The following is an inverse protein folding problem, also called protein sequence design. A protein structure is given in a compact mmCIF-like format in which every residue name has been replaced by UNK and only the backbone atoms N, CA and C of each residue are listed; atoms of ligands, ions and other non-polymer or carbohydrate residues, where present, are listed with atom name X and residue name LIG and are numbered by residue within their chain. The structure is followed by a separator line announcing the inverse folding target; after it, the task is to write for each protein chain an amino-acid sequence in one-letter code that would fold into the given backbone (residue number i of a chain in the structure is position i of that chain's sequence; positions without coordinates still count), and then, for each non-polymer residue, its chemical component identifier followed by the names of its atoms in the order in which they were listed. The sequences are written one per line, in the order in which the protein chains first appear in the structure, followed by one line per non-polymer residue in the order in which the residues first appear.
data_IF_397958956674
#
_entry.id   IF_397958956674
#
_cell.length_a   1.000
_cell.length_b   1.000
_cell.length_c   1.000
_cell.angle_alpha   90.00
_cell.angle_beta   90.00
_cell.angle_gamma   90.00
#
_symmetry.space_group_name_H-M   'P 1'
#
loop_
_entity.id
_entity.type
_entity.pdbx_description
1 polymer ?
#
# COMPACT_ATOMS: atom_id res chain seq x y z
N UNK A 1 61.52 -26.64 39.38
CA UNK A 1 61.42 -25.84 38.34
C UNK A 1 60.54 -26.51 37.29
N UNK A 2 59.63 -24.86 36.85
CA UNK A 2 58.39 -25.73 36.41
C UNK A 2 58.40 -25.00 34.53
N UNK A 3 58.55 -26.14 34.00
CA UNK A 3 57.92 -25.77 32.23
C UNK A 3 56.66 -25.56 31.98
N UNK A 4 56.66 -24.00 31.73
CA UNK A 4 55.73 -23.39 30.84
C UNK A 4 56.02 -23.98 29.57
N UNK A 5 54.85 -24.89 29.34
CA UNK A 5 54.73 -25.52 27.95
C UNK A 5 53.48 -24.15 27.29
N UNK A 6 53.67 -22.92 25.84
CA UNK A 6 52.82 -22.03 25.73
C UNK A 6 52.39 -22.91 24.72
N UNK A 7 51.42 -23.59 24.62
CA UNK A 7 50.19 -23.57 23.06
C UNK A 7 49.85 -22.09 22.77
N UNK A 8 50.79 -21.86 21.99
CA UNK A 8 49.95 -20.66 20.59
C UNK A 8 48.74 -21.36 20.06
N UNK A 9 47.67 -21.32 20.19
CA UNK A 9 46.57 -21.77 19.61
C UNK A 9 46.47 -20.59 18.65
N UNK A 10 46.93 -20.35 16.81
CA UNK A 10 46.55 -20.21 16.15
C UNK A 10 44.75 -20.09 15.52
N UNK A 11 44.56 -19.30 15.98
CA UNK A 11 42.66 -19.29 15.76
C UNK A 11 43.15 -18.88 14.13
N UNK A 12 43.08 -19.92 13.34
CA UNK A 12 42.39 -19.45 11.70
C UNK A 12 40.99 -18.43 11.55
N UNK A 13 40.98 -17.62 12.10
CA UNK A 13 39.63 -16.43 11.28
C UNK A 13 39.55 -17.21 9.58
N UNK A 14 38.92 -18.23 9.74
CA UNK A 14 38.06 -18.77 8.33
C UNK A 14 36.80 -16.65 8.08
N UNK A 15 37.85 -16.37 7.21
CA UNK A 15 37.22 -15.13 6.84
C UNK A 15 35.93 -16.02 5.97
N UNK A 16 34.71 -16.47 5.88
CA UNK A 16 34.01 -16.93 4.74
C UNK A 16 33.71 -15.75 4.55
N UNK A 17 33.60 -15.69 2.78
CA UNK A 17 33.06 -14.73 2.54
C UNK A 17 31.53 -14.70 1.94
N UNK A 18 30.65 -13.64 2.62
CA UNK A 18 29.48 -13.52 2.47
C UNK A 18 29.35 -13.08 0.96
N UNK A 19 29.48 -13.37 0.06
CA UNK A 19 29.63 -13.86 -0.99
C UNK A 19 27.63 -13.73 -0.95
N UNK A 20 27.05 -12.57 -1.44
CA UNK A 20 25.44 -12.31 -1.28
C UNK A 20 25.43 -13.12 -2.38
N UNK A 21 24.62 -13.96 -2.88
CA UNK A 21 24.01 -14.98 -4.11
C UNK A 21 23.11 -13.67 -4.45
N UNK A 22 23.14 -13.28 -6.14
CA UNK A 22 22.46 -13.13 -6.69
C UNK A 22 20.98 -13.04 -6.59
N UNK A 23 20.27 -12.70 -5.87
CA UNK A 23 18.64 -13.16 -5.73
C UNK A 23 18.63 -13.96 -7.34
N UNK A 24 18.10 -14.59 -7.39
CA UNK A 24 17.50 -14.86 -8.27
C UNK A 24 16.22 -13.91 -8.81
N UNK A 25 15.72 -14.10 -10.05
CA UNK A 25 14.91 -13.02 -10.61
C UNK A 25 13.14 -14.11 -10.25
N UNK A 26 12.18 -13.42 -10.06
CA UNK A 26 10.73 -14.20 -9.78
C UNK A 26 10.89 -15.85 -10.73
N UNK A 27 11.06 -15.26 -11.88
CA UNK A 27 10.48 -16.45 -12.52
C UNK A 27 11.71 -17.33 -12.79
N UNK A 28 12.92 -17.33 -12.28
CA UNK A 28 13.72 -18.30 -11.67
C UNK A 28 13.75 -19.36 -10.74
N UNK A 29 12.71 -18.91 -9.79
CA UNK A 29 12.31 -19.49 -8.77
C UNK A 29 11.00 -20.51 -8.36
N UNK A 30 10.98 -21.28 -7.86
CA UNK A 30 9.58 -22.04 -7.94
C UNK A 30 8.66 -21.21 -7.55
N UNK A 31 7.30 -21.89 -7.65
CA UNK A 31 5.97 -21.36 -7.55
C UNK A 31 5.68 -20.28 -6.23
N UNK A 32 5.43 -19.50 -6.26
CA UNK A 32 5.51 -18.57 -4.94
C UNK A 32 4.41 -19.20 -3.76
N UNK A 33 4.92 -19.42 -2.69
CA UNK A 33 4.08 -19.81 -1.43
C UNK A 33 2.54 -19.29 -1.35
N UNK A 34 1.75 -19.82 -1.46
CA UNK A 34 0.58 -19.05 -1.41
C UNK A 34 0.07 -18.65 -2.46
N UNK A 35 0.50 -18.78 -3.40
CA UNK A 35 0.23 -18.48 -4.80
C UNK A 35 -0.94 -19.66 -5.55
N UNK A 36 -2.45 -19.05 -5.40
CA UNK A 36 -3.60 -19.86 -5.54
C UNK A 36 -3.96 -19.69 -6.74
N UNK A 37 -5.19 -20.47 -7.40
CA UNK A 37 -5.76 -20.59 -8.44
C UNK A 37 -6.62 -19.25 -8.65
N UNK A 38 -6.89 -18.35 -7.61
CA UNK A 38 -7.47 -17.36 -7.85
C UNK A 38 -6.36 -16.42 -8.26
N UNK A 39 -5.12 -16.38 -7.62
CA UNK A 39 -3.89 -15.32 -8.31
C UNK A 39 -3.10 -15.82 -9.70
N UNK A 40 -3.35 -16.73 -10.03
CA UNK A 40 -3.52 -16.91 -11.59
C UNK A 40 -4.57 -16.69 -12.52
N UNK A 41 -5.51 -16.48 -12.04
CA UNK A 41 -6.71 -15.35 -12.32
C UNK A 41 -6.07 -14.06 -12.88
N UNK A 42 -5.85 -13.56 -11.86
CA UNK A 42 -5.66 -12.30 -10.77
C UNK A 42 -4.49 -11.91 -12.01
N UNK A 43 -3.40 -12.32 -12.32
CA UNK A 43 -1.84 -12.25 -12.63
C UNK A 43 -2.25 -12.25 -14.27
N UNK A 44 -3.05 -13.03 -14.46
CA UNK A 44 -3.62 -13.03 -16.02
C UNK A 44 -3.99 -11.78 -16.67
N UNK A 45 -5.32 -11.65 -16.06
CA UNK A 45 -5.91 -10.00 -15.72
C UNK A 45 -5.33 -9.35 -16.07
N UNK A 46 -4.05 -9.41 -14.87
CA UNK A 46 -3.57 -7.68 -14.80
C UNK A 46 -2.01 -8.09 -15.88
N UNK A 47 -1.60 -8.53 -16.29
CA UNK A 47 -0.63 -8.54 -17.43
C UNK A 47 -1.47 -8.34 -19.09
N UNK A 48 -3.11 -8.65 -19.32
CA UNK A 48 -3.41 -7.95 -20.35
C UNK A 48 -3.30 -6.41 -19.87
N UNK A 49 -3.51 -5.88 -18.90
CA UNK A 49 -3.85 -4.50 -18.98
C UNK A 49 -2.13 -4.20 -18.76
N UNK A 50 -1.22 -4.96 -18.29
CA UNK A 50 0.41 -4.08 -18.80
C UNK A 50 0.69 -4.37 -19.68
N UNK A 51 0.12 -5.06 -21.06
CA UNK A 51 0.36 -5.13 -22.11
C UNK A 51 -0.36 -4.15 -22.56
N UNK A 52 -1.54 -3.65 -22.63
CA UNK A 52 -2.25 -2.59 -23.26
C UNK A 52 -1.53 -1.13 -22.49
N UNK A 53 -0.97 -0.96 -21.81
CA UNK A 53 -0.70 0.40 -21.10
C UNK A 53 1.06 0.46 -20.94
N UNK A 54 1.94 -0.80 -21.68
CA UNK A 54 3.02 -0.71 -21.81
C UNK A 54 3.83 -0.69 -19.96
N UNK A 55 4.78 -1.30 -19.90
CA UNK A 55 5.40 -1.88 -18.39
C UNK A 55 5.48 -0.28 -17.89
N UNK A 56 6.80 0.92 -18.63
CA UNK A 56 6.72 1.86 -18.06
C UNK A 56 5.06 2.61 -17.52
N UNK A 57 4.14 2.37 -18.10
CA UNK A 57 2.86 2.96 -17.28
C UNK A 57 2.56 2.19 -16.06
N UNK A 58 3.30 0.99 -16.03
CA UNK A 58 2.48 0.05 -15.13
C UNK A 58 3.29 0.08 -13.49
N UNK A 59 4.00 1.30 -13.21
CA UNK A 59 5.15 1.22 -12.56
C UNK A 59 6.11 0.75 -12.85
N UNK A 60 7.61 0.07 -12.10
CA UNK A 60 8.57 -0.14 -12.46
C UNK A 60 8.46 -1.11 -13.39
N UNK A 61 9.92 -1.22 -14.04
CA UNK A 61 10.24 -2.07 -15.08
C UNK A 61 11.09 -3.34 -13.96
N UNK A 62 10.24 -4.30 -14.25
CA UNK A 62 11.01 -6.03 -13.17
C UNK A 62 12.36 -5.84 -13.66
N UNK A 63 12.86 -6.24 -15.28
CA UNK A 63 13.94 -6.09 -15.87
C UNK A 63 15.43 -5.34 -14.88
N UNK A 64 14.95 -4.34 -14.33
CA UNK A 64 16.22 -3.00 -13.84
C UNK A 64 16.59 -3.52 -12.76
N UNK A 65 16.96 -4.84 -12.29
CA UNK A 65 17.10 -5.13 -11.14
C UNK A 65 16.92 -4.93 -9.56
N UNK A 66 15.87 -3.81 -9.67
CA UNK A 66 15.17 -3.28 -8.79
C UNK A 66 14.48 -3.99 -7.40
N UNK A 67 14.26 -5.57 -8.24
CA UNK A 67 13.75 -6.59 -7.00
C UNK A 67 14.49 -6.41 -6.09
N UNK A 68 16.07 -6.43 -5.77
CA UNK A 68 17.51 -6.32 -4.65
C UNK A 68 17.10 -5.48 -3.65
N UNK A 69 16.39 -3.80 -4.42
CA UNK A 69 16.32 -2.90 -3.32
C UNK A 69 15.80 -3.08 -1.97
N UNK A 70 15.51 -3.97 -1.19
CA UNK A 70 15.44 -4.42 0.48
C UNK A 70 15.15 -5.35 0.71
N UNK A 71 16.34 -6.21 0.13
CA UNK A 71 16.49 -8.21 0.70
C UNK A 71 15.29 -8.74 0.28
N UNK A 72 14.19 -8.57 -0.78
CA UNK A 72 12.97 -9.18 -1.22
C UNK A 72 11.88 -8.63 -1.12
N UNK A 73 11.79 -7.79 0.12
CA UNK A 73 10.92 -7.04 0.30
C UNK A 73 9.53 -6.63 -0.67
N UNK A 74 10.43 -6.06 -1.79
CA UNK A 74 9.22 -5.70 -3.34
C UNK A 74 8.70 -6.83 -3.81
N UNK A 75 9.27 -7.72 -3.90
CA UNK A 75 8.83 -9.32 -4.44
C UNK A 75 7.16 -9.48 -3.58
N UNK A 76 7.17 -9.05 -2.26
CA UNK A 76 5.66 -9.30 -1.74
C UNK A 76 4.84 -8.18 -1.93
N UNK A 77 5.43 -7.00 -2.51
CA UNK A 77 4.39 -6.11 -2.60
C UNK A 77 2.97 -6.20 -3.25
N UNK A 78 1.72 -6.00 -2.95
CA UNK A 78 0.88 -5.75 -3.62
C UNK A 78 0.90 -5.10 -4.90
N UNK A 79 0.10 -5.43 -6.16
CA UNK A 79 0.09 -5.28 -7.38
C UNK A 79 -1.13 -4.09 -7.15
N UNK A 80 -1.31 -3.04 -7.55
CA UNK A 80 -2.45 -2.11 -7.10
C UNK A 80 -3.30 -2.50 -8.65
N UNK A 81 -4.41 -2.25 -8.31
CA UNK A 81 -5.74 -2.66 -9.38
C UNK A 81 -6.41 -1.34 -9.62
N UNK A 82 -5.86 -0.38 -9.70
CA UNK A 82 -6.40 1.20 -10.27
C UNK A 82 -5.65 1.49 -11.04
N UNK A 83 -6.49 2.31 -11.79
CA UNK A 83 -5.66 3.36 -12.44
C UNK A 83 -5.38 4.93 -11.82
N UNK A 84 -4.59 6.24 -12.40
CA UNK A 84 -4.32 7.20 -11.75
C UNK A 84 -5.71 7.81 -12.31
N UNK A 85 -6.15 7.75 -12.95
CA UNK A 85 -8.04 8.34 -13.40
C UNK A 85 -9.10 7.95 -12.72
N UNK A 86 -8.74 6.50 -12.46
CA UNK A 86 -9.82 6.01 -11.15
C UNK A 86 -9.81 6.45 -9.73
N UNK A 87 -8.25 6.76 -9.58
CA UNK A 87 -7.81 6.76 -8.51
C UNK A 87 -8.07 8.00 -8.02
N UNK A 88 -7.81 9.33 -9.14
CA UNK A 88 -8.20 10.59 -8.71
C UNK A 88 -9.57 10.88 -8.88
N UNK A 89 -10.30 10.24 -9.36
CA UNK A 89 -12.03 10.58 -9.33
C UNK A 89 -12.57 10.09 -8.01
N UNK A 90 -11.65 9.10 -7.85
CA UNK A 90 -12.30 8.70 -6.25
C UNK A 90 -11.73 9.54 -4.86
N UNK A 91 -10.44 10.32 -4.95
CA UNK A 91 -9.62 10.79 -3.96
C UNK A 91 -10.16 12.26 -4.10
N UNK A 92 -10.10 12.85 -5.12
CA UNK A 92 -10.23 14.42 -5.38
C UNK A 92 -11.19 14.74 -5.10
N UNK A 93 -11.53 15.95 -4.17
CA UNK A 93 -12.56 16.19 -3.20
C UNK A 93 -13.46 15.62 -2.56
N UNK A 94 -12.75 14.49 -2.22
CA UNK A 94 -13.23 13.40 -1.15
C UNK A 94 -12.87 13.25 -0.17
N UNK A 95 -13.21 12.50 0.55
CA UNK A 95 -12.56 11.89 2.42
C UNK A 95 -12.19 10.35 2.62
N UNK A 96 -10.91 10.45 2.84
CA UNK A 96 -10.40 9.35 3.24
C UNK A 96 -10.66 9.09 4.73
N UNK A 97 -11.57 7.48 4.90
CA UNK A 97 -11.46 7.13 6.11
C UNK A 97 -10.59 5.95 6.24
N UNK A 98 -10.00 6.01 7.62
CA UNK A 98 -9.29 4.89 7.10
C UNK A 98 -8.01 4.76 8.61
N UNK A 99 -7.76 3.27 8.64
CA UNK A 99 -7.01 3.04 10.10
C UNK A 99 -5.67 3.64 9.69
N UNK A 100 -4.85 4.32 10.38
CA UNK A 100 -3.31 4.66 10.67
C UNK A 100 -2.13 3.29 11.20
N UNK A 101 -3.33 2.81 11.96
CA UNK A 101 -2.10 1.87 12.41
C UNK A 101 -3.24 0.74 12.89
N UNK A 102 -2.24 0.07 12.47
CA UNK A 102 -3.41 -1.79 12.63
C UNK A 102 -3.33 -1.98 14.56
N UNK A 103 -2.54 -1.73 15.23
CA UNK A 103 -2.71 -1.79 16.25
C UNK A 103 -3.51 -0.64 17.65
N UNK A 104 -3.78 0.05 16.55
CA UNK A 104 -4.98 1.13 17.59
C UNK A 104 -6.74 0.84 16.83
N UNK A 105 -7.28 0.69 18.00
CA UNK A 105 -8.22 0.92 17.67
C UNK A 105 -8.95 1.89 17.75
N UNK A 106 -8.68 3.10 16.41
CA UNK A 106 -8.88 4.34 15.68
C UNK A 106 -9.58 4.61 14.14
N UNK A 107 -10.24 5.48 14.19
CA UNK A 107 -10.19 5.92 12.52
C UNK A 107 -9.52 7.19 12.49
N UNK A 108 -8.47 7.42 11.30
CA UNK A 108 -8.57 8.92 11.11
C UNK A 108 -8.77 9.06 9.75
N UNK A 109 -8.89 10.35 9.32
CA UNK A 109 -10.03 10.99 8.34
C UNK A 109 -8.74 12.17 7.59
N UNK A 110 -8.60 12.02 6.37
CA UNK A 110 -8.16 12.41 5.49
C UNK A 110 -8.60 13.38 4.32
N UNK A 111 -8.93 14.61 3.60
CA UNK A 111 -9.61 15.08 2.95
C UNK A 111 -8.04 15.37 1.95
N UNK A 112 -8.13 15.32 0.57
CA UNK A 112 -7.77 15.34 -0.66
C UNK A 112 -8.45 16.59 -1.74
N UNK A 113 -8.22 17.72 -1.17
CA UNK A 113 -8.11 18.60 -1.53
C UNK A 113 -7.62 18.78 -3.29
N UNK A 114 -8.80 19.77 -4.11
CA UNK A 114 -8.06 19.89 -5.41
C UNK A 114 -7.04 20.55 -5.82
N UNK A 115 -6.58 21.57 -4.55
CA UNK A 115 -5.03 22.18 -5.18
C UNK A 115 -4.54 21.29 -4.67
N UNK A 116 -4.34 20.40 -4.48
CA UNK A 116 -3.15 19.18 -4.36
C UNK A 116 -2.84 18.98 -2.75
N UNK A 117 -3.42 19.72 -2.03
CA UNK A 117 -3.34 19.32 -0.33
C UNK A 117 -4.24 18.57 0.14
N UNK A 118 -3.44 17.83 0.87
CA UNK A 118 -4.04 16.15 1.85
C UNK A 118 -3.81 17.18 2.98
N UNK A 119 -5.17 17.40 3.78
CA UNK A 119 -5.08 17.97 5.24
C UNK A 119 -5.91 16.07 5.81
N UNK A 120 -4.80 16.21 7.06
CA UNK A 120 -4.90 14.86 7.24
C UNK A 120 -5.30 15.25 8.83
N UNK A 121 -5.86 14.27 9.62
CA UNK A 121 -6.39 14.25 10.80
C UNK A 121 -5.83 12.82 11.53
N UNK A 122 -5.02 12.74 12.09
CA UNK A 122 -4.66 11.34 12.99
C UNK A 122 -5.52 11.36 14.02
N UNK A 123 -6.60 10.31 14.31
CA UNK A 123 -7.03 10.59 15.48
C UNK A 123 -6.01 9.48 16.70
N UNK A 124 -5.77 10.63 17.94
CA UNK A 124 -5.26 9.70 18.86
C UNK A 124 -6.41 9.24 20.27
N UNK A 125 -6.11 7.90 20.52
CA UNK A 125 -6.59 7.46 21.72
C UNK A 125 -7.28 8.37 22.86
N UNK A 126 -6.64 9.12 23.13
CA UNK A 126 -6.47 9.95 24.15
C UNK A 126 -7.24 11.43 24.11
N UNK A 127 -7.65 11.82 22.77
CA UNK A 127 -8.14 12.72 22.66
C UNK A 127 -8.51 13.45 20.75
N UNK A 128 -8.15 14.73 20.81
CA UNK A 128 -8.03 15.57 19.68
C UNK A 128 -7.53 14.63 18.71
N UNK A 129 -7.47 14.95 17.65
CA UNK A 129 -6.93 14.18 16.41
C UNK A 129 -5.24 15.51 16.17
N UNK A 130 -4.36 14.71 15.63
CA UNK A 130 -2.97 15.68 15.38
C UNK A 130 -3.42 15.84 13.69
N UNK A 131 -3.65 16.94 13.29
CA UNK A 131 -4.09 17.41 12.51
C UNK A 131 -2.67 18.12 11.32
N UNK A 132 -2.83 17.76 10.32
CA UNK A 132 -1.10 18.19 9.16
C UNK A 132 -2.16 18.90 7.88
N UNK A 133 -1.07 19.30 7.45
CA UNK A 133 -1.08 19.64 5.79
C UNK A 133 0.10 18.81 5.10
N UNK A 134 -0.02 18.16 3.90
CA UNK A 134 0.85 17.76 2.90
C UNK A 134 0.77 17.81 1.39
N UNK A 135 1.21 18.26 0.74
CA UNK A 135 1.15 17.34 -0.44
C UNK A 135 0.90 16.47 -0.79
N UNK A 136 -0.24 16.12 -1.63
CA UNK A 136 -0.51 14.48 -2.54
C UNK A 136 -0.15 14.23 -3.69
N UNK A 137 -0.27 13.07 -3.91
CA UNK A 137 0.36 12.63 -5.44
C UNK A 137 -0.47 11.45 -5.83
N UNK A 138 -1.09 11.15 -6.62
CA UNK A 138 -1.67 10.13 -7.26
C UNK A 138 -0.62 9.95 -8.57
N UNK A 139 -0.19 8.82 -7.81
CA UNK A 139 1.06 8.91 -8.81
C UNK A 139 1.33 6.89 -9.03
N UNK A 140 1.83 6.49 -10.45
CA UNK A 140 1.96 4.79 -10.08
C UNK A 140 2.42 4.51 -8.61
N UNK A 141 2.40 3.27 -8.56
CA UNK A 141 2.74 2.64 -7.14
C UNK A 141 4.15 1.91 -7.89
N UNK A 142 5.12 1.30 -7.12
CA UNK A 142 6.51 0.49 -7.60
C UNK A 142 5.71 -0.76 -8.22
N UNK A 143 5.31 -1.41 -7.89
CA UNK A 143 3.93 -2.03 -9.10
C UNK A 143 2.68 -2.01 -9.33
N UNK A 144 2.22 -1.54 -10.13
CA UNK A 144 0.97 -0.73 -10.56
C UNK A 144 0.41 0.00 -10.88
N UNK A 145 -0.33 0.37 -11.73
CA UNK A 145 -0.92 1.49 -12.75
C UNK A 145 -1.09 3.16 -11.99
N UNK A 146 -1.46 2.96 -10.27
CA UNK A 146 -1.77 3.68 -9.43
C UNK A 146 -1.14 3.59 -7.75
N UNK A 147 -0.77 4.69 -7.03
CA UNK A 147 -1.00 4.61 -5.62
C UNK A 147 -1.15 5.64 -4.89
N UNK A 148 -1.03 5.99 -3.74
CA UNK A 148 -1.51 7.42 -3.00
C UNK A 148 0.12 7.64 -2.75
N UNK A 149 0.62 8.43 -2.70
CA UNK A 149 1.99 9.35 -1.58
C UNK A 149 1.56 11.11 -1.08
N UNK A 150 2.05 11.00 -0.08
CA UNK A 150 2.00 12.29 0.72
C UNK A 150 3.40 12.75 0.97
N UNK A 151 3.57 13.70 0.67
CA UNK A 151 5.10 14.09 1.13
C UNK A 151 5.87 14.72 -0.01
N UNK A 152 6.69 15.69 -0.10
CA UNK A 152 7.48 16.44 -0.88
C UNK A 152 8.19 15.43 -1.77
N UNK A 153 7.74 15.28 -3.27
CA UNK A 153 8.14 14.66 -4.64
C UNK A 153 8.29 13.44 -4.44
N UNK A 154 7.48 12.47 -4.06
CA UNK A 154 7.61 11.33 -3.86
C UNK A 154 7.70 10.22 -5.55
N UNK A 155 8.49 9.41 -5.89
CA UNK A 155 9.13 8.73 -6.57
C UNK A 155 8.36 7.44 -7.11
N UNK A 156 7.30 7.06 -6.30
CA UNK A 156 6.50 6.05 -6.27
C UNK A 156 4.97 6.47 -5.04
N UNK A 157 4.02 6.02 -5.57
CA UNK A 157 2.51 5.76 -4.74
C UNK A 157 2.33 4.65 -3.80
N UNK A 158 2.35 4.40 -2.75
CA UNK A 158 2.13 3.38 -2.02
C UNK A 158 1.08 2.38 -2.92
N UNK A 159 0.89 1.42 -2.95
CA UNK A 159 0.12 0.72 -3.54
C UNK A 159 -1.56 0.35 -2.87
N UNK A 160 -2.72 0.28 -3.70
CA UNK A 160 -4.20 0.35 -3.00
C UNK A 160 -4.63 -0.92 -4.11
N UNK A 161 -5.29 -0.94 -3.30
CA UNK A 161 -6.23 -2.31 -3.82
C UNK A 161 -8.11 -2.13 -3.34
N UNK A 162 -8.38 -2.24 -4.15
CA UNK A 162 -9.90 -1.34 -4.46
C UNK A 162 -10.80 -2.64 -4.85
N UNK A 163 -12.37 -2.68 -3.95
CA UNK A 163 -12.95 -3.96 -4.48
C UNK A 163 -14.23 -2.34 -4.94
N UNK A 164 -14.62 -2.87 -6.54
CA UNK A 164 -15.72 -2.10 -6.71
C UNK A 164 -17.05 -2.41 -6.09
N UNK A 165 -17.23 -3.89 -5.74
CA UNK A 165 -18.41 -3.91 -4.76
C UNK A 165 -18.79 -3.47 -3.81
N UNK A 166 -18.10 -3.39 -3.01
CA UNK A 166 -17.94 -2.71 -1.27
C UNK A 166 -17.93 -1.74 -1.38
N UNK A 167 -16.91 -0.87 -2.08
CA UNK A 167 -16.07 0.31 -2.33
C UNK A 167 -14.85 0.24 -1.21
N UNK A 168 -14.69 -0.74 -0.44
CA UNK A 168 -13.21 -0.82 0.28
C UNK A 168 -11.75 -0.45 -0.70
N UNK A 169 -11.06 -0.29 0.19
CA UNK A 169 -9.68 0.46 -0.42
C UNK A 169 -8.80 -0.36 0.66
N UNK A 170 -7.78 -1.10 0.63
CA UNK A 170 -6.73 -1.38 1.29
C UNK A 170 -5.37 -0.29 0.81
N UNK A 171 -5.30 0.17 1.33
CA UNK A 171 -3.90 0.22 1.50
C UNK A 171 -2.51 0.13 2.35
N UNK A 172 -1.54 -0.01 1.69
CA UNK A 172 0.01 -0.97 1.93
C UNK A 172 1.00 -0.12 2.24
N UNK A 173 0.98 -0.28 3.28
CA UNK A 173 2.27 0.35 3.57
C UNK A 173 3.80 -0.50 4.30
N UNK A 174 4.96 -0.17 4.09
CA UNK A 174 5.70 -0.74 4.44
C UNK A 174 6.62 -0.11 5.92
N UNK A 175 6.68 -1.19 6.80
CA UNK A 175 6.64 -0.76 8.13
C UNK A 175 8.15 -1.83 8.39
N UNK A 176 9.37 -1.32 8.98
CA UNK A 176 10.04 -2.49 9.94
C UNK A 176 10.51 -3.67 8.80
N UNK A 177 10.35 -3.31 7.73
CA UNK A 177 10.70 -4.16 6.39
C UNK A 177 9.22 -5.45 6.15
N UNK A 178 8.36 -5.05 6.92
CA UNK A 178 6.51 -5.51 6.74
C UNK A 178 5.75 -5.03 5.81
N UNK A 179 4.87 -5.88 5.57
CA UNK A 179 3.64 -4.98 4.35
C UNK A 179 2.88 -4.89 5.26
N UNK A 180 1.80 -3.74 5.92
CA UNK A 180 0.62 -3.45 6.58
C UNK A 180 -0.32 -3.28 5.71
N UNK A 181 -1.47 -3.96 5.67
CA UNK A 181 -2.61 -3.71 5.63
C UNK A 181 -3.40 -2.67 6.08
N UNK A 182 -3.98 -1.72 5.31
CA UNK A 182 -4.61 -0.29 6.18
C UNK A 182 -6.08 -0.06 5.57
N UNK A 183 -7.15 -1.01 6.13
CA UNK A 183 -8.80 -1.11 5.34
C UNK A 183 -8.94 0.70 5.57
N UNK A 184 -9.34 1.04 4.18
CA UNK A 184 -9.88 2.56 4.26
C UNK A 184 -11.29 2.42 3.17
N UNK A 185 -11.79 3.82 2.64
CA UNK A 185 -12.34 3.87 1.73
C UNK A 185 -12.72 5.48 1.53
N UNK A 186 -12.92 5.30 0.34
CA UNK A 186 -13.37 7.13 0.19
C UNK A 186 -15.04 7.52 -0.15
N UNK A 187 -15.29 8.83 0.82
CA UNK A 187 -16.30 8.64 0.51
C UNK A 187 -16.73 10.72 -0.02
N UNK A 188 -17.89 11.10 -0.33
CA UNK A 188 -17.92 12.35 -0.64
C UNK A 188 -18.31 13.51 0.64
N UNK A 189 -19.35 12.51 1.60
CA UNK A 189 -20.29 13.20 2.49
C UNK A 189 -18.93 13.48 3.83
N UNK A 190 -18.51 14.50 4.64
CA UNK A 190 -18.15 14.78 5.54
C UNK A 190 -18.88 13.70 7.04
N UNK A 191 -18.17 12.65 7.55
CA UNK A 191 -19.03 12.76 8.78
C UNK A 191 -18.84 13.49 9.90
N UNK A 192 -20.09 13.76 10.43
CA UNK A 192 -20.44 14.46 11.56
C UNK A 192 -19.73 14.43 12.44
N UNK A 193 -19.16 13.19 12.99
CA UNK A 193 -18.42 12.87 13.83
C UNK A 193 -16.71 13.45 13.99
N UNK A 194 -16.52 13.74 12.56
CA UNK A 194 -15.36 14.49 12.47
C UNK A 194 -15.11 15.50 13.17
N UNK A 195 -15.95 16.74 12.95
CA UNK A 195 -15.65 17.64 13.57
C UNK A 195 -15.53 17.76 15.56
N UNK A 196 -16.05 16.93 16.03
CA UNK A 196 -15.22 16.56 17.49
C UNK A 196 -13.86 16.31 17.56
N UNK A 197 -13.16 15.82 16.38
CA UNK A 197 -12.37 15.40 17.06
C UNK A 197 -11.07 16.12 15.76
N UNK A 198 -11.07 16.84 14.49
CA UNK A 198 -10.64 17.18 13.47
C UNK A 198 -11.15 18.32 13.06
N UNK A 199 -11.27 19.93 14.41
CA UNK A 199 -11.92 21.00 13.91
C UNK A 199 -11.69 21.77 12.94
N UNK A 200 -10.45 21.76 12.40
CA UNK A 200 -9.47 21.95 11.22
C UNK A 200 -9.52 21.41 9.58
N UNK A 201 -10.17 20.53 10.01
CA UNK A 201 -10.17 19.96 8.77
C UNK A 201 -11.46 20.54 7.85
N UNK A 202 -11.36 20.62 6.81
CA UNK A 202 -11.92 21.29 5.20
C UNK A 202 -13.27 20.19 5.51
N UNK A 203 -14.36 20.90 6.28
CA UNK A 203 -15.74 20.60 6.08
C UNK A 203 -16.59 21.07 4.60
N UNK A 204 -17.14 20.35 4.05
CA UNK A 204 -17.80 20.25 2.63
C UNK A 204 -19.48 20.26 3.30
N UNK A 205 -20.43 20.65 2.01
CA UNK A 205 -21.96 20.96 2.93
C UNK A 205 -22.53 19.57 3.05
N UNK A 206 -22.33 18.40 2.01
CA UNK A 206 -22.58 17.54 2.29
C UNK A 206 -21.84 16.58 3.81
N UNK A 207 -23.17 16.57 4.46
CA UNK A 207 -22.30 15.70 6.14
C UNK A 207 -23.21 14.24 6.28
N UNK A 208 -22.62 13.59 6.74
CA UNK A 208 -23.11 12.26 7.25
C UNK A 208 -23.28 12.55 8.40
N UNK A 209 -24.76 12.59 8.87
CA UNK A 209 -25.48 12.69 10.34
C UNK A 209 -25.73 11.55 10.73
N UNK A 210 -25.24 10.30 10.11
CA UNK A 210 -26.02 8.60 11.07
C UNK A 210 -24.34 8.61 10.70
N UNK A 211 -23.03 8.61 10.44
CA UNK A 211 -21.96 8.05 10.27
C UNK A 211 -21.83 8.65 11.78
N UNK A 212 -20.99 7.90 13.02
CA UNK A 212 -20.49 8.22 14.34
C UNK A 212 -19.74 7.00 14.46
N UNK A 213 -19.06 7.06 15.50
CA UNK A 213 -18.17 5.73 16.42
C UNK A 213 -17.01 6.22 16.97
N UNK A 214 -16.24 5.13 17.62
CA UNK A 214 -14.86 5.76 18.08
C UNK A 214 -13.97 5.02 17.47
N UNK A 215 -14.45 3.40 16.92
CA UNK A 215 -13.47 2.55 16.19
C UNK A 215 -14.06 2.82 14.55
N UNK A 216 -13.10 2.42 13.38
CA UNK A 216 -13.38 1.87 12.28
C UNK A 216 -14.57 1.18 12.09
N UNK A 217 -15.00 0.38 12.93
CA UNK A 217 -16.08 -0.89 12.80
C UNK A 217 -17.30 0.10 13.18
N UNK A 218 -17.01 0.90 14.06
CA UNK A 218 -18.69 1.79 14.18
C UNK A 218 -18.82 2.59 13.03
N UNK A 219 -17.70 3.13 12.93
CA UNK A 219 -17.40 4.69 11.64
C UNK A 219 -17.50 4.04 10.54
N UNK A 220 -17.75 2.99 9.97
CA UNK A 220 -18.60 1.86 8.77
C UNK A 220 -19.68 1.73 8.64
N UNK A 221 -20.51 1.63 9.77
CA UNK A 221 -21.65 1.20 9.69
C UNK A 221 -22.49 1.68 8.57
N UNK A 222 -22.39 3.11 9.04
CA UNK A 222 -22.81 4.33 8.25
C UNK A 222 -22.15 4.73 7.26
N UNK A 223 -20.87 4.28 6.67
CA UNK A 223 -20.35 4.87 5.61
C UNK A 223 -21.20 4.67 4.31
N UNK A 224 -20.64 6.02 3.59
CA UNK A 224 -20.99 5.77 2.12
C UNK A 224 -19.78 5.91 1.49
N UNK A 225 -18.92 4.77 1.45
CA UNK A 225 -17.98 4.59 0.42
C UNK A 225 -18.82 5.01 -1.51
N UNK A 226 -17.38 5.23 -1.98
CA UNK A 226 -17.48 5.33 -3.32
C UNK A 226 -17.26 3.59 -3.61
N UNK A 227 -18.41 3.41 -4.89
CA UNK A 227 -18.37 2.24 -4.86
C UNK A 227 -18.85 2.14 -6.84
N UNK A 228 -18.66 0.85 -7.46
CA UNK A 228 -18.72 0.72 -8.92
C UNK A 228 -18.17 1.39 -9.95
N UNK A 229 -16.50 1.66 -9.57
CA UNK A 229 -15.63 2.28 -10.12
C UNK A 229 -15.09 1.36 -10.77
N UNK A 230 -14.53 1.38 -12.06
CA UNK A 230 -14.26 -0.30 -13.14
C UNK A 230 -12.34 -0.05 -12.35
N UNK A 231 -11.97 -1.13 -11.93
CA UNK A 231 -10.50 -1.46 -12.12
C UNK A 231 -10.26 -2.39 -13.51
N UNK A 232 -8.99 -2.24 -14.01
CA UNK A 232 -8.30 -2.87 -15.11
C UNK A 232 -8.34 -4.57 -14.54
N UNK A 233 -8.39 -4.63 -13.49
CA UNK A 233 -8.35 -6.75 -13.13
C UNK A 233 -8.88 -6.68 -11.36
N UNK A 234 -9.54 -7.28 -11.28
CA UNK A 234 -9.74 -7.49 -9.44
C UNK A 234 -8.66 -8.13 -8.60
N UNK A 235 -8.89 -7.80 -7.85
CA UNK A 235 -7.67 -8.34 -6.87
C UNK A 235 -8.38 -8.43 -5.26
N UNK A 236 -7.88 -9.35 -4.42
CA UNK A 236 -8.55 -9.60 -3.49
C UNK A 236 -7.88 -8.73 -2.18
N UNK A 237 -8.69 -7.16 -1.52
CA UNK A 237 -7.73 -6.78 -0.53
C UNK A 237 -7.07 -7.19 0.81
N UNK A 238 -8.03 -8.65 0.89
CA UNK A 238 -6.83 -9.59 2.26
C UNK A 238 -6.46 -10.60 1.63
N UNK A 239 -6.18 -10.93 0.00
CA UNK A 239 -5.25 -11.92 -0.24
C UNK A 239 -4.90 -11.54 -1.85
N UNK A 240 -3.63 -10.45 -1.63
CA UNK A 240 -3.76 -9.58 -3.26
C UNK A 240 -3.05 -10.34 -3.43
N UNK A 241 -2.98 -9.83 -5.22
CA UNK A 241 -1.83 -9.96 -6.07
C UNK A 241 -0.72 -9.39 -5.48
N UNK A 242 0.68 -10.22 -5.77
CA UNK A 242 2.08 -9.46 -5.22
C UNK A 242 2.97 -9.57 -6.41
N UNK A 243 3.72 -8.74 -6.73
CA UNK A 243 4.25 -8.42 -7.83
C UNK A 243 5.06 -9.90 -7.90
N UNK A 244 6.08 -10.54 -7.14
CA UNK A 244 6.43 -11.97 -6.97
C UNK A 244 5.71 -13.04 -7.86
N UNK A 245 4.20 -12.92 -7.61
CA UNK A 245 3.31 -13.92 -8.18
C UNK A 245 3.03 -13.59 -9.34
N UNK A 246 2.58 -12.20 -9.66
CA UNK A 246 2.40 -11.45 -11.11
C UNK A 246 3.96 -12.11 -12.16
N UNK A 247 4.89 -11.57 -11.63
CA UNK A 247 5.90 -11.62 -12.68
C UNK A 247 6.70 -13.31 -12.86
N UNK A 248 6.63 -14.12 -11.54
CA UNK A 248 6.84 -15.59 -11.94
C UNK A 248 5.62 -16.11 -13.23
N UNK A 249 4.33 -15.80 -12.98
CA UNK A 249 3.45 -16.34 -13.67
C UNK A 249 3.75 -15.83 -15.28
N UNK A 250 3.78 -14.42 -15.26
CA UNK A 250 4.30 -13.96 -16.50
C UNK A 250 5.35 -13.26 -16.20
N UNK A 251 6.61 -13.52 -16.99
CA UNK A 251 8.16 -13.55 -17.39
C UNK A 251 7.94 -12.01 -17.69
N UNK A 252 8.37 -10.88 -17.60
CA UNK A 252 8.81 -10.06 -18.88
C UNK A 252 9.89 -10.25 -20.02
N UNK A 253 9.59 -9.65 -20.72
CA UNK A 253 9.95 -10.28 -22.13
C UNK A 253 11.27 -8.62 -22.31
#
# INVERSE_FOLDING_TARGET
MKRIVKFTVLAALSVLPLSAAADKAPWEKPRPAGMTAAHDKMAADAIKFVNKIGIRNFGNDPHKTEWDWKNGRRSVEPVSNLTTGTLQKMAIGNYKIYKDNPNLDAWSIGYYAPDGTFYDCYRKKSGRGFEAQNPYHIIPAFTGAAGLAVGKSPKYGWPVIYDPASGILTHFGLRRGKWYSYTSWFQEEYPAVAAEYCPNLPRKDKINTEQRGHTLAEIAQNARPIRGLPVPFMSDPKDPLTAEMLWWAYPPK
#
